data_IF_025683058799
#
_entry.id   IF_025683058799
#
_cell.length_a   1.000
_cell.length_b   1.000
_cell.length_c   1.000
_cell.angle_alpha   90.00
_cell.angle_beta   90.00
_cell.angle_gamma   90.00
#
_symmetry.space_group_name_H-M   'P 1'
#
loop_
_entity.id
_entity.type
_entity.pdbx_description
1 polymer ?
#
# COMPACT_ATOMS: atom_id res chain seq x y z
N UNK A 1 -6.91 23.84 -0.32
CA UNK A 1 -7.62 22.57 0.54
C UNK A 1 -8.03 21.97 -0.18
N UNK A 2 -7.77 20.56 -0.61
CA UNK A 2 -7.96 19.38 -2.10
C UNK A 2 -9.42 19.45 -1.92
N UNK A 3 -9.57 19.85 -3.12
CA UNK A 3 -11.26 19.58 -3.12
C UNK A 3 -11.39 18.38 -4.21
N UNK A 4 -11.66 17.17 -3.02
CA UNK A 4 -12.41 15.87 -3.66
C UNK A 4 -13.56 15.48 -4.46
N UNK A 5 -14.23 16.33 -4.40
CA UNK A 5 -15.82 16.30 -5.22
C UNK A 5 -15.30 17.03 -6.44
N UNK A 6 -14.70 17.83 -6.53
CA UNK A 6 -13.86 18.77 -8.42
C UNK A 6 -12.77 17.26 -8.56
N UNK A 7 -12.32 16.66 -8.01
CA UNK A 7 -11.43 15.59 -8.72
C UNK A 7 -12.28 14.23 -8.98
N UNK A 8 -13.22 14.35 -8.29
CA UNK A 8 -13.93 12.89 -8.63
C UNK A 8 -14.83 13.16 -9.79
N UNK A 9 -15.47 15.09 -9.95
CA UNK A 9 -16.27 15.38 -10.86
C UNK A 9 -15.50 15.25 -11.74
N UNK A 10 -14.23 15.21 -12.14
CA UNK A 10 -13.22 15.15 -13.44
C UNK A 10 -12.95 14.03 -13.77
N UNK A 11 -13.38 12.84 -13.00
CA UNK A 11 -12.68 11.29 -13.01
C UNK A 11 -13.41 11.04 -14.21
N UNK A 12 -12.10 9.88 -15.24
CA UNK A 12 -12.83 9.43 -16.40
C UNK A 12 -13.84 8.74 -15.80
N UNK A 13 -14.89 8.39 -15.29
CA UNK A 13 -15.60 7.27 -15.15
C UNK A 13 -16.84 7.15 -16.49
N UNK A 14 -16.70 7.63 -17.30
CA UNK A 14 -17.16 7.63 -18.81
C UNK A 14 -18.94 8.26 -18.91
N UNK A 15 -19.35 8.90 -17.43
CA UNK A 15 -20.11 9.26 -17.88
C UNK A 15 -20.75 10.44 -16.30
N UNK A 16 -21.27 11.77 -16.67
CA UNK A 16 -21.36 12.39 -15.70
C UNK A 16 -22.04 12.09 -14.87
N UNK A 17 -23.46 11.28 -15.13
CA UNK A 17 -23.57 10.50 -13.81
C UNK A 17 -23.49 9.53 -12.88
N UNK A 18 -21.89 9.03 -13.75
CA UNK A 18 -21.62 7.99 -12.51
C UNK A 18 -20.18 9.00 -11.59
N UNK A 19 -20.04 9.97 -12.51
CA UNK A 19 -19.12 11.21 -11.27
C UNK A 19 -19.64 11.37 -10.58
N UNK A 20 -21.05 11.96 -10.49
CA UNK A 20 -21.90 12.64 -9.17
C UNK A 20 -21.90 11.49 -9.00
N UNK A 21 -22.42 10.23 -9.01
CA UNK A 21 -22.67 9.13 -7.74
C UNK A 21 -21.67 8.75 -7.20
N UNK A 22 -20.46 8.57 -7.97
CA UNK A 22 -19.54 8.56 -6.95
C UNK A 22 -19.05 9.33 -5.94
N UNK A 23 -19.14 11.10 -6.48
CA UNK A 23 -18.71 11.75 -5.62
C UNK A 23 -19.94 11.51 -4.26
N UNK A 24 -20.91 11.80 -4.39
CA UNK A 24 -22.27 11.54 -3.54
C UNK A 24 -21.79 10.17 -2.49
N UNK A 25 -21.41 9.01 -3.25
CA UNK A 25 -21.20 8.18 -2.21
C UNK A 25 -20.05 8.23 -1.27
N UNK A 26 -18.72 8.51 -2.04
CA UNK A 26 -18.10 9.16 -0.76
C UNK A 26 -18.26 10.13 0.02
N UNK A 27 -18.73 11.10 0.05
CA UNK A 27 -19.41 12.11 0.63
C UNK A 27 -20.39 11.18 1.78
N UNK A 28 -20.68 10.33 1.54
CA UNK A 28 -22.02 9.34 2.41
C UNK A 28 -21.11 8.51 3.09
N UNK A 29 -19.97 8.04 2.67
CA UNK A 29 -18.82 6.90 3.40
C UNK A 29 -18.06 7.63 4.06
N UNK A 30 -17.86 8.54 3.89
CA UNK A 30 -17.25 10.08 4.73
C UNK A 30 -17.72 10.52 5.93
N UNK A 31 -19.26 10.63 5.63
CA UNK A 31 -20.27 11.36 6.99
C UNK A 31 -20.77 9.87 7.93
N UNK A 32 -20.85 9.15 7.02
CA UNK A 32 -20.84 7.68 8.03
C UNK A 32 -19.86 7.01 8.56
N UNK A 33 -18.31 7.42 8.45
CA UNK A 33 -17.23 7.03 9.36
C UNK A 33 -17.04 8.02 10.21
N UNK A 34 -17.68 9.00 10.08
CA UNK A 34 -17.67 10.08 11.10
C UNK A 34 -18.63 9.69 12.22
N UNK A 35 -19.62 9.60 11.98
CA UNK A 35 -20.97 9.26 12.59
C UNK A 35 -21.23 7.44 13.71
N UNK A 36 -20.54 6.46 13.04
CA UNK A 36 -20.09 5.35 13.00
C UNK A 36 -18.63 4.75 13.22
N UNK A 37 -17.98 4.81 14.43
CA UNK A 37 -16.62 4.41 14.58
C UNK A 37 -15.60 3.17 14.41
N UNK A 38 -16.98 2.22 13.60
CA UNK A 38 -16.50 0.95 13.19
C UNK A 38 -16.78 0.64 11.88
N UNK A 39 -16.90 1.51 10.87
CA UNK A 39 -15.90 1.85 9.64
C UNK A 39 -16.43 0.73 8.41
N UNK A 40 -17.14 -0.07 8.84
CA UNK A 40 -18.33 -1.08 7.90
C UNK A 40 -19.38 -0.19 7.00
N UNK A 41 -19.02 -0.17 5.61
CA UNK A 41 -19.69 0.12 4.65
C UNK A 41 -20.75 0.03 4.73
N UNK A 42 -21.33 -1.13 5.28
CA UNK A 42 -23.02 -1.18 5.36
C UNK A 42 -23.26 -0.25 6.58
N UNK A 43 -22.55 -0.49 7.31
CA UNK A 43 -23.15 0.58 8.41
C UNK A 43 -23.44 2.00 8.42
N UNK A 44 -22.13 2.45 7.23
CA UNK A 44 -22.59 3.58 7.08
C UNK A 44 -23.01 4.33 5.97
N UNK A 45 -23.95 3.09 5.09
CA UNK A 45 -25.40 3.86 4.61
C UNK A 45 -26.12 2.93 4.55
N UNK A 46 -26.64 2.90 6.04
CA UNK A 46 -27.86 1.78 6.74
C UNK A 46 -29.02 2.98 6.82
N UNK A 47 -28.38 4.36 6.81
CA UNK A 47 -29.22 5.57 7.21
C UNK A 47 -30.11 5.66 6.15
N UNK A 48 -30.08 5.59 4.87
CA UNK A 48 -31.46 5.51 3.89
C UNK A 48 -31.16 4.49 2.66
N UNK A 49 -32.39 3.68 2.34
CA UNK A 49 -32.56 3.01 1.73
C UNK A 49 -31.87 2.75 0.21
N UNK A 50 -32.66 4.18 -0.14
CA UNK A 50 -32.18 4.63 -1.66
C UNK A 50 -31.05 4.78 -1.72
N UNK A 51 -29.68 5.26 -0.98
CA UNK A 51 -28.39 5.48 -1.13
C UNK A 51 -28.08 4.48 -1.07
N UNK A 52 -28.18 3.58 -0.50
CA UNK A 52 -27.74 2.17 -0.61
C UNK A 52 -28.11 1.33 -1.71
N UNK A 53 -29.38 1.13 -2.51
CA UNK A 53 -29.41 0.88 -3.73
C UNK A 53 -28.66 1.39 -4.86
N UNK A 54 -28.52 2.54 -4.30
CA UNK A 54 -27.33 3.60 -5.64
C UNK A 54 -26.59 3.14 -5.14
N UNK A 55 -25.54 3.04 -4.53
CA UNK A 55 -24.29 2.39 -3.99
C UNK A 55 -24.09 1.14 -4.22
N UNK A 56 -24.80 0.34 -4.18
CA UNK A 56 -24.90 -1.20 -4.73
C UNK A 56 -24.78 -1.29 -6.28
N UNK A 57 -26.21 -0.51 -7.25
CA UNK A 57 -25.97 -0.44 -8.76
C UNK A 57 -24.76 0.56 -9.48
N UNK A 58 -24.05 1.56 -8.62
CA UNK A 58 -22.56 2.55 -8.94
C UNK A 58 -21.73 1.03 -9.15
N UNK A 59 -21.40 0.52 -8.15
CA UNK A 59 -20.23 -0.84 -7.41
C UNK A 59 -20.77 -2.08 -8.52
N UNK A 60 -21.86 -2.44 -8.70
CA UNK A 60 -22.40 -3.52 -9.79
C UNK A 60 -22.16 -2.65 -10.95
N UNK A 61 -22.02 -1.91 -11.80
CA UNK A 61 -21.32 -1.56 -12.64
C UNK A 61 -20.73 -1.92 -13.91
N UNK A 62 -20.77 -2.78 -14.61
CA UNK A 62 -19.83 -3.41 -15.12
C UNK A 62 -18.70 -2.11 -16.33
N UNK A 63 -19.37 -0.79 -16.59
CA UNK A 63 -18.52 0.17 -17.08
C UNK A 63 -17.49 0.72 -16.07
N UNK A 64 -17.91 0.48 -15.15
CA UNK A 64 -17.20 0.97 -13.69
C UNK A 64 -15.89 0.45 -13.92
N UNK A 65 -14.64 1.01 -14.26
CA UNK A 65 -13.29 0.06 -14.10
C UNK A 65 -12.63 0.98 -12.76
N UNK A 66 -12.22 -0.10 -12.54
CA UNK A 66 -11.07 -0.10 -11.43
C UNK A 66 -9.85 1.31 -11.67
N UNK A 67 -8.90 1.34 -12.84
CA UNK A 67 -8.31 2.27 -12.87
C UNK A 67 -8.92 3.44 -13.26
N UNK A 68 -9.92 3.70 -13.56
CA UNK A 68 -10.56 5.12 -13.63
C UNK A 68 -11.14 5.33 -12.63
N UNK A 69 -11.27 4.69 -11.53
CA UNK A 69 -11.57 5.01 -9.92
C UNK A 69 -10.09 5.71 -8.92
N UNK A 70 -9.10 4.86 -10.05
CA UNK A 70 -8.10 5.99 -8.63
C UNK A 70 -7.10 7.01 -9.68
N UNK A 71 -7.52 7.46 -10.82
CA UNK A 71 -7.09 8.62 -10.91
C UNK A 71 -7.50 9.88 -10.34
N UNK A 72 -8.66 9.65 -10.00
CA UNK A 72 -8.51 10.79 -8.82
C UNK A 72 -8.05 10.91 -7.60
N UNK A 73 -7.58 9.99 -7.22
CA UNK A 73 -6.76 9.68 -6.39
C UNK A 73 -5.55 10.21 -6.81
N UNK A 74 -4.35 9.51 -7.65
CA UNK A 74 -3.28 10.23 -8.30
C UNK A 74 -3.49 11.21 -8.37
N UNK A 75 -3.98 12.12 -8.75
CA UNK A 75 -4.34 13.39 -9.24
C UNK A 75 -4.09 14.33 -7.56
N UNK A 76 -4.93 13.93 -7.02
CA UNK A 76 -4.48 14.39 -5.35
C UNK A 76 -3.33 14.19 -4.79
N UNK A 77 -2.83 12.62 -5.25
CA UNK A 77 -1.33 12.67 -4.65
C UNK A 77 -0.54 13.41 -4.96
N UNK A 78 -0.58 13.80 -6.40
CA UNK A 78 0.34 14.11 -6.75
C UNK A 78 0.37 16.19 -6.81
N UNK A 79 -0.81 16.54 -6.07
CA UNK A 79 -0.89 17.56 -5.97
C UNK A 79 -0.68 18.05 -4.35
N UNK A 80 -0.50 16.88 -3.65
CA UNK A 80 -0.14 16.60 -2.13
C UNK A 80 1.17 16.80 -2.10
N UNK A 81 2.09 15.65 -2.79
CA UNK A 81 3.50 15.70 -2.85
C UNK A 81 4.05 16.53 -3.46
N UNK A 82 5.19 17.75 -3.00
CA UNK A 82 5.75 18.34 -4.13
C UNK A 82 7.18 17.89 -4.87
N UNK A 83 7.76 17.66 -6.09
CA UNK A 83 8.39 17.37 -6.54
C UNK A 83 9.62 17.92 -6.12
N UNK A 84 10.61 16.25 -5.35
CA UNK A 84 11.68 16.61 -4.68
C UNK A 84 11.43 16.02 -3.00
N UNK A 85 10.15 16.30 -2.73
CA UNK A 85 9.97 15.68 -1.92
C UNK A 85 9.63 14.18 -1.14
N UNK A 86 10.00 13.46 -0.45
CA UNK A 86 10.05 12.47 0.15
C UNK A 86 8.43 11.89 0.73
N UNK A 87 8.51 10.52 -0.37
CA UNK A 87 6.86 10.15 0.37
C UNK A 87 7.48 8.88 1.13
N UNK A 88 6.83 8.04 1.88
CA UNK A 88 6.59 6.52 1.76
C UNK A 88 5.61 5.76 1.07
N UNK A 89 5.87 5.03 0.71
CA UNK A 89 4.85 4.22 0.35
C UNK A 89 4.93 2.51 0.83
N UNK A 90 4.09 2.17 1.68
CA UNK A 90 3.68 0.95 2.31
C UNK A 90 3.35 0.16 1.71
N UNK A 91 3.78 -1.08 1.10
CA UNK A 91 3.16 -2.26 0.65
C UNK A 91 3.11 -3.11 1.99
N UNK A 92 1.47 -3.53 1.67
CA UNK A 92 1.40 -4.90 2.48
C UNK A 92 0.09 -6.35 2.11
N UNK A 93 0.07 -6.99 2.34
CA UNK A 93 -1.08 -7.97 2.21
C UNK A 93 -1.98 -8.58 3.00
N UNK A 94 -3.46 -8.06 2.52
CA UNK A 94 -4.05 -8.43 3.65
C UNK A 94 -5.04 -9.53 3.33
N UNK A 95 -5.62 -10.76 4.09
CA UNK A 95 -6.16 -11.90 3.98
C UNK A 95 -7.39 -11.26 4.13
N UNK A 96 -8.49 -11.63 3.34
CA UNK A 96 -9.83 -11.58 3.64
C UNK A 96 -10.84 -12.76 3.73
N UNK A 97 -11.11 -13.45 5.01
CA UNK A 97 -11.12 -14.75 4.62
C UNK A 97 -12.74 -14.60 4.73
N UNK A 98 -13.30 -15.44 4.26
CA UNK A 98 -14.58 -15.18 3.64
C UNK A 98 -15.03 -17.15 3.39
N UNK A 99 -14.05 -17.87 4.27
CA UNK A 99 -14.29 -19.51 4.43
C UNK A 99 -15.97 -19.63 4.57
N UNK A 100 -16.39 -19.16 5.45
CA UNK A 100 -17.99 -19.24 5.97
C UNK A 100 -19.23 -18.83 4.51
N UNK A 101 -18.66 -18.25 3.64
CA UNK A 101 -19.73 -17.58 2.78
C UNK A 101 -20.09 -18.67 1.72
N UNK A 102 -20.61 -19.67 1.83
CA UNK A 102 -20.83 -20.15 0.67
C UNK A 102 -21.42 -19.84 -0.75
N UNK A 103 -21.64 -18.76 -0.96
CA UNK A 103 -22.31 -18.21 -2.00
C UNK A 103 -21.23 -17.27 -3.09
N UNK A 104 -19.96 -17.39 -2.74
CA UNK A 104 -19.18 -16.71 -3.32
C UNK A 104 -18.50 -17.62 -4.38
N UNK A 105 -18.28 -17.36 -5.65
CA UNK A 105 -17.92 -18.34 -6.44
C UNK A 105 -16.21 -17.90 -6.65
N UNK A 106 -16.01 -17.04 -6.76
CA UNK A 106 -14.78 -16.56 -7.11
C UNK A 106 -13.53 -16.39 -6.03
N UNK A 107 -14.05 -17.29 -4.61
CA UNK A 107 -12.73 -17.22 -3.87
C UNK A 107 -11.44 -18.15 -4.51
N UNK A 108 -10.51 -17.26 -3.67
CA UNK A 108 -9.61 -18.51 -3.86
C UNK A 108 -9.18 -18.97 -2.72
N UNK A 109 -7.67 -20.03 -2.53
CA UNK A 109 -7.06 -20.19 -1.34
C UNK A 109 -6.06 -19.37 -0.59
N UNK A 110 -6.31 -19.21 0.31
CA UNK A 110 -5.82 -17.70 1.03
C UNK A 110 -5.05 -18.28 2.43
N UNK A 111 -3.75 -17.48 2.90
CA UNK A 111 -3.25 -17.87 4.28
C UNK A 111 -2.45 -18.95 4.15
N UNK A 112 -2.40 -19.83 4.96
CA UNK A 112 -2.05 -20.64 5.12
C UNK A 112 -2.26 -22.23 4.55
N UNK A 113 -3.20 -22.06 3.36
CA UNK A 113 -3.92 -22.66 2.50
C UNK A 113 -5.25 -23.62 3.13
N UNK A 114 -5.23 -23.32 4.39
CA UNK A 114 -6.84 -23.76 4.80
C UNK A 114 -8.09 -22.73 4.97
N UNK A 115 -7.87 -21.78 4.33
CA UNK A 115 -8.95 -20.66 3.90
C UNK A 115 -9.13 -20.55 2.62
N UNK A 116 -10.42 -19.98 2.27
CA UNK A 116 -11.32 -19.62 1.38
C UNK A 116 -11.65 -18.22 1.28
N UNK A 117 -11.35 -17.53 0.33
CA UNK A 117 -11.43 -15.39 0.53
C UNK A 117 -10.54 -14.81 -0.42
N UNK A 118 -10.18 -13.67 -0.33
CA UNK A 118 -8.83 -13.08 -1.57
C UNK A 118 -8.17 -12.73 -0.12
N UNK A 119 -6.64 -12.40 -1.43
CA UNK A 119 -5.69 -12.05 -0.87
C UNK A 119 -5.78 -9.99 -1.60
N UNK A 120 -5.88 -9.26 -0.31
CA UNK A 120 -5.61 -7.80 -1.21
C UNK A 120 -4.00 -7.22 -0.93
N UNK A 121 -2.91 -6.99 -1.74
CA UNK A 121 -2.24 -6.48 -1.93
C UNK A 121 -2.53 -4.91 -2.31
N UNK A 122 -2.07 -3.80 -1.11
CA UNK A 122 -2.25 -2.51 -1.40
C UNK A 122 -1.12 -1.63 -1.03
N UNK A 123 -1.37 -0.30 -1.36
CA UNK A 123 0.03 0.08 -1.32
C UNK A 123 -0.12 1.59 -0.87
N UNK A 124 0.15 1.76 0.42
CA UNK A 124 -0.67 3.41 0.69
C UNK A 124 0.56 4.35 1.27
N UNK A 125 0.46 5.60 0.52
CA UNK A 125 0.99 6.12 0.32
C UNK A 125 0.96 7.73 1.82
N UNK A 126 2.27 7.44 2.23
CA UNK A 126 1.90 8.75 3.74
C UNK A 126 3.34 9.97 3.21
N UNK A 127 2.99 11.09 3.50
CA UNK A 127 4.03 11.83 3.45
C UNK A 127 5.20 11.78 4.44
N UNK A 128 6.51 12.61 4.22
CA UNK A 128 7.63 12.86 5.07
C UNK A 128 7.31 12.20 6.77
N UNK A 129 6.02 13.12 6.84
CA UNK A 129 5.39 13.20 8.57
C UNK A 129 4.81 11.69 8.88
N UNK A 130 4.74 10.70 8.22
CA UNK A 130 3.94 9.83 8.12
C UNK A 130 2.69 9.90 8.15
N UNK A 131 2.01 11.36 7.71
CA UNK A 131 0.32 11.32 7.61
C UNK A 131 -0.05 10.15 6.29
N UNK A 132 -1.09 9.71 6.70
CA UNK A 132 -1.62 8.91 4.98
C UNK A 132 -1.97 10.35 4.29
N UNK A 133 -1.78 10.02 3.32
CA UNK A 133 -2.39 11.10 1.62
C UNK A 133 -3.51 10.16 1.36
N UNK A 134 -3.15 8.78 0.95
CA UNK A 134 -4.06 8.11 0.27
C UNK A 134 -3.48 7.04 -0.18
N UNK A 135 -4.53 5.85 -0.58
CA UNK A 135 -4.11 3.88 -1.28
C UNK A 135 -3.70 4.59 -2.50
N UNK A 136 -2.17 4.50 -3.53
CA UNK A 136 -2.09 4.36 -4.69
C UNK A 136 -2.18 3.32 -5.60
N UNK A 137 -2.75 2.54 -5.33
CA UNK A 137 -3.65 1.26 -5.58
C UNK A 137 -3.53 0.23 -5.11
N UNK A 138 -4.19 -0.35 -5.63
CA UNK A 138 -4.42 -2.03 -4.68
C UNK A 138 -4.79 -3.12 -6.20
N UNK A 139 -4.68 -4.78 -5.76
CA UNK A 139 -4.56 -5.56 -6.09
C UNK A 139 -5.40 -6.75 -5.58
N UNK A 140 -6.64 -7.31 -6.19
CA UNK A 140 -7.41 -8.32 -5.38
C UNK A 140 -7.05 -9.43 -6.19
N UNK A 141 -6.42 -10.61 -5.46
CA UNK A 141 -6.62 -12.00 -6.36
C UNK A 141 -8.12 -12.61 -5.87
N UNK A 142 -8.33 -12.55 -6.38
CA UNK A 142 -9.58 -14.00 -6.63
C UNK A 142 -9.35 -15.35 -7.82
N UNK A 143 -9.94 -16.41 -7.90
CA UNK A 143 -10.03 -17.42 -8.17
C UNK A 143 -10.06 -17.40 -9.63
N UNK A 144 -10.17 -16.10 -10.75
CA UNK A 144 -10.18 -15.79 -11.38
C UNK A 144 -8.97 -15.15 -12.12
N UNK A 145 -7.95 -15.09 -11.18
CA UNK A 145 -6.97 -14.02 -11.59
C UNK A 145 -6.93 -12.60 -10.64
N UNK A 146 -6.07 -11.63 -10.97
CA UNK A 146 -5.99 -10.53 -10.37
C UNK A 146 -7.45 -9.31 -11.08
N UNK A 147 -7.77 -8.73 -9.91
CA UNK A 147 -8.51 -7.43 -9.98
C UNK A 147 -7.54 -6.11 -9.52
N UNK A 148 -7.01 -5.38 -11.10
CA UNK A 148 -5.91 -4.75 -10.71
C UNK A 148 -6.51 -3.09 -10.97
N UNK A 149 -5.89 -2.11 -10.06
CA UNK A 149 -6.67 -0.85 -10.05
C UNK A 149 -5.03 -0.41 -11.22
N UNK A 150 -4.12 -1.34 -11.98
CA UNK A 150 -3.30 -0.57 -13.23
C UNK A 150 -4.40 -1.31 -14.40
N UNK A 151 -5.29 -2.56 -14.43
CA UNK A 151 -6.07 -2.95 -15.68
C UNK A 151 -7.67 -2.78 -16.02
N UNK A 152 -7.95 -2.83 -17.07
CA UNK A 152 -9.73 -2.72 -16.86
C UNK A 152 -10.04 -4.38 -17.09
N UNK A 153 -9.11 -5.28 -17.41
CA UNK A 153 -9.02 -6.36 -17.04
C UNK A 153 -8.90 -7.71 -16.56
N UNK A 154 -9.53 -8.51 -16.15
CA UNK A 154 -8.45 -9.41 -14.71
C UNK A 154 -7.39 -9.81 -15.45
N UNK A 155 -6.13 -9.36 -14.76
CA UNK A 155 -4.69 -9.79 -15.12
C UNK A 155 -4.46 -11.41 -14.58
N UNK A 156 -3.83 -12.25 -15.51
CA UNK A 156 -3.51 -13.64 -15.02
C UNK A 156 -2.57 -13.60 -13.65
N UNK A 157 -2.81 -14.15 -12.85
CA UNK A 157 -2.07 -14.44 -11.16
C UNK A 157 -0.88 -14.24 -11.56
N UNK A 158 -0.14 -13.39 -10.88
CA UNK A 158 1.34 -13.50 -10.28
C UNK A 158 1.91 -13.23 -9.30
N UNK A 159 2.84 -13.87 -8.48
CA UNK A 159 3.62 -13.72 -7.21
C UNK A 159 2.92 -12.41 -6.40
N UNK A 160 3.73 -12.45 -5.49
CA UNK A 160 3.78 -11.35 -4.36
C UNK A 160 4.68 -10.84 -4.53
N UNK A 161 5.49 -10.90 -5.26
CA UNK A 161 6.90 -10.46 -5.52
C UNK A 161 6.66 -9.47 -6.64
N UNK A 162 6.18 -10.24 -7.68
CA UNK A 162 5.94 -9.55 -8.82
C UNK A 162 4.89 -8.29 -9.32
N UNK A 163 4.11 -8.54 -8.09
CA UNK A 163 2.97 -7.60 -7.99
C UNK A 163 3.74 -6.20 -7.14
N UNK A 164 4.54 -6.20 -6.38
CA UNK A 164 5.24 -5.56 -5.02
C UNK A 164 6.62 -4.82 -6.43
N UNK A 165 6.95 -5.30 -7.58
CA UNK A 165 7.77 -4.69 -8.42
C UNK A 165 6.96 -4.16 -9.55
N UNK A 166 5.49 -4.18 -9.68
CA UNK A 166 4.58 -3.45 -10.49
C UNK A 166 4.26 -2.10 -9.76
N UNK A 167 4.17 -2.71 -8.90
CA UNK A 167 3.49 -1.33 -7.63
C UNK A 167 4.71 -0.42 -7.29
N UNK A 168 5.79 -0.42 -7.22
CA UNK A 168 7.07 -0.19 -7.39
C UNK A 168 7.46 1.09 -8.69
N UNK A 169 7.17 0.19 -9.83
CA UNK A 169 7.52 0.82 -10.87
C UNK A 169 6.45 1.86 -11.23
N UNK A 170 4.75 1.62 -11.08
CA UNK A 170 4.08 2.39 -11.34
C UNK A 170 3.75 3.38 -10.31
N UNK A 171 4.40 3.40 -9.08
CA UNK A 171 4.23 4.67 -8.22
C UNK A 171 5.46 5.68 -9.03
N UNK A 172 6.67 5.20 -9.37
CA UNK A 172 7.85 6.37 -10.03
C UNK A 172 7.05 6.65 -11.04
N UNK A 173 6.37 6.31 -11.94
CA UNK A 173 5.48 6.62 -13.09
C UNK A 173 4.45 7.45 -12.56
N UNK A 174 3.89 7.49 -11.44
CA UNK A 174 2.51 8.33 -11.08
C UNK A 174 3.37 9.44 -10.25
N UNK A 175 4.22 9.22 -9.86
CA UNK A 175 4.72 10.45 -8.57
C UNK A 175 5.81 10.75 -9.23
N UNK A 176 6.50 11.40 -10.61
CA UNK A 176 7.45 11.36 -10.49
C UNK A 176 8.72 12.96 -10.04
N UNK A 177 9.73 12.48 -10.18
CA UNK A 177 10.74 13.24 -9.75
C UNK A 177 10.27 13.60 -8.13
N UNK A 178 9.90 12.75 -6.89
CA UNK A 178 9.52 12.53 -5.78
C UNK A 178 10.66 11.23 -5.22
N UNK A 179 11.28 11.78 -3.64
CA UNK A 179 11.63 10.70 -3.49
C UNK A 179 10.63 9.66 -2.64
N UNK A 180 10.17 8.85 -2.96
CA UNK A 180 9.98 7.56 -2.41
C UNK A 180 10.65 6.58 -1.88
N UNK A 181 10.39 6.26 -0.70
CA UNK A 181 10.42 5.15 0.02
C UNK A 181 9.96 3.89 -0.01
N UNK A 182 10.28 2.62 0.13
CA UNK A 182 8.96 1.90 -0.69
C UNK A 182 8.92 0.90 1.00
N UNK A 183 8.42 0.96 1.64
CA UNK A 183 8.13 0.24 3.16
C UNK A 183 7.37 -0.96 3.00
N UNK A 184 7.89 -2.27 3.12
CA UNK A 184 7.37 -3.25 3.45
C UNK A 184 7.73 -3.74 4.71
N UNK A 185 6.95 -5.27 4.64
CA UNK A 185 7.10 -6.16 5.91
C UNK A 185 8.54 -7.56 5.38
N UNK A 186 8.98 -8.47 5.95
CA UNK A 186 9.38 -9.38 5.81
C UNK A 186 9.28 -10.45 5.03
N UNK A 187 8.14 -10.34 4.36
CA UNK A 187 7.47 -11.20 3.07
C UNK A 187 8.27 -10.85 2.08
N UNK A 188 8.19 -9.39 1.76
CA UNK A 188 9.08 -8.67 0.81
C UNK A 188 10.79 -8.53 0.80
N UNK A 189 11.30 -9.44 1.53
CA UNK A 189 13.19 -9.72 2.00
C UNK A 189 13.05 -10.40 0.65
N UNK A 190 13.48 -10.23 -0.47
CA UNK A 190 13.63 -11.38 -1.70
C UNK A 190 14.77 -10.17 -2.18
N UNK A 191 16.05 -11.04 -2.59
CA UNK A 191 16.95 -10.78 -3.33
C UNK A 191 16.76 -10.38 -5.12
N UNK A 192 15.80 -10.65 -5.47
CA UNK A 192 15.33 -10.26 -6.82
C UNK A 192 14.44 -9.42 -7.10
N UNK A 193 13.78 -8.95 -6.14
CA UNK A 193 12.63 -7.84 -6.39
C UNK A 193 13.74 -6.63 -5.64
N UNK A 194 14.62 -6.57 -4.78
CA UNK A 194 15.65 -5.62 -4.35
C UNK A 194 16.71 -5.19 -5.88
N UNK A 195 16.81 -6.19 -6.21
CA UNK A 195 17.57 -6.19 -7.75
C UNK A 195 17.23 -5.76 -8.77
N UNK A 196 15.76 -6.24 -9.27
CA UNK A 196 14.77 -5.65 -10.14
C UNK A 196 14.30 -4.16 -9.85
N UNK A 197 14.27 -3.77 -8.94
CA UNK A 197 13.99 -2.07 -7.87
C UNK A 197 15.08 -1.45 -7.72
N UNK A 198 16.31 -1.84 -8.09
CA UNK A 198 17.51 -1.22 -7.59
C UNK A 198 17.73 0.12 -7.34
N UNK A 199 16.68 1.09 -8.74
CA UNK A 199 16.90 2.02 -8.13
C UNK A 199 15.82 3.21 -7.16
N UNK A 200 15.35 1.95 -6.70
CA UNK A 200 14.21 2.29 -5.66
C UNK A 200 14.91 2.48 -4.11
N UNK A 201 14.05 3.23 -2.99
CA UNK A 201 15.03 3.49 -2.24
C UNK A 201 13.49 2.51 -1.23
N UNK A 202 14.23 1.46 -0.37
CA UNK A 202 13.61 0.27 0.70
C UNK A 202 14.10 0.33 2.19
N UNK A 203 12.90 0.24 2.90
CA UNK A 203 12.91 0.09 4.11
C UNK A 203 11.98 -1.40 4.26
N UNK A 204 12.54 -2.41 4.51
CA UNK A 204 12.01 -3.78 5.21
C UNK A 204 12.70 -4.36 5.55
N UNK A 205 11.53 -4.86 6.75
CA UNK A 205 11.87 -5.71 7.63
C UNK A 205 12.87 -7.23 7.14
N UNK A 206 13.93 -7.10 7.45
CA UNK A 206 15.29 -7.99 7.46
C UNK A 206 14.45 -9.30 7.87
N UNK A 207 14.38 -10.58 6.93
CA UNK A 207 14.02 -11.85 7.57
C UNK A 207 15.12 -12.84 6.92
N UNK A 208 16.20 -12.40 6.70
CA UNK A 208 17.61 -13.39 6.05
C UNK A 208 19.05 -12.86 6.69
N UNK A 209 18.97 -12.78 7.96
CA UNK A 209 20.12 -11.82 8.55
C UNK A 209 21.17 -12.37 8.41
N UNK A 210 21.51 -13.73 8.02
CA UNK A 210 22.64 -14.35 7.04
C UNK A 210 23.07 -14.15 6.06
N UNK A 211 22.14 -13.00 5.12
CA UNK A 211 22.34 -12.56 3.61
C UNK A 211 24.03 -12.02 3.73
N UNK A 212 24.85 -12.26 2.99
CA UNK A 212 26.14 -11.49 2.79
C UNK A 212 25.49 -10.08 1.72
N UNK A 213 26.08 -8.99 2.78
CA UNK A 213 26.30 -7.43 2.28
C UNK A 213 27.74 -7.15 2.09
N UNK A 214 27.64 -5.97 1.01
CA UNK A 214 29.29 -5.91 0.58
C UNK A 214 29.11 -4.27 1.01
N UNK A 215 30.31 -3.93 2.04
CA UNK A 215 30.43 -2.71 2.57
C UNK A 215 32.20 -2.28 1.71
N UNK A 216 32.13 -1.88 1.06
CA UNK A 216 33.43 -1.27 -0.11
C UNK A 216 34.23 -2.84 -0.03
N UNK A 217 35.51 -3.32 -0.05
CA UNK A 217 36.02 -4.95 0.01
C UNK A 217 35.72 -6.06 1.05
N UNK A 218 34.84 -5.39 2.05
CA UNK A 218 34.58 -6.42 3.20
C UNK A 218 33.12 -7.19 2.84
N UNK A 219 32.91 -8.36 2.91
CA UNK A 219 31.48 -9.11 2.50
C UNK A 219 31.56 -9.44 4.28
N UNK A 220 29.89 -9.08 4.84
CA UNK A 220 29.64 -9.27 6.28
C UNK A 220 28.87 -9.95 6.10
N UNK A 221 27.52 -10.77 6.80
CA UNK A 221 25.94 -11.18 7.01
C UNK A 221 25.70 -9.54 7.48
N UNK A 222 24.33 -9.91 6.74
CA UNK A 222 23.24 -8.58 7.87
C UNK A 222 23.42 -8.19 8.82
N UNK A 223 23.59 -9.23 9.73
CA UNK A 223 23.56 -9.16 11.31
C UNK A 223 24.70 -9.08 11.87
N UNK A 224 25.97 -9.08 11.00
CA UNK A 224 27.38 -8.18 11.37
C UNK A 224 27.30 -6.65 10.69
N UNK A 225 26.86 -6.20 9.87
CA UNK A 225 26.83 -4.98 9.49
C UNK A 225 26.10 -4.46 10.29
N UNK A 226 24.83 -5.25 10.70
CA UNK A 226 24.00 -4.16 11.91
C UNK A 226 24.22 -3.80 13.27
N UNK A 227 25.27 -4.87 13.67
CA UNK A 227 25.73 -4.54 15.03
C UNK A 227 27.08 -3.98 14.79
N UNK A 228 27.45 -3.49 13.52
CA UNK A 228 28.42 -2.18 13.52
C UNK A 228 28.04 -0.76 13.81
N UNK A 229 26.05 -1.09 13.35
CA UNK A 229 26.20 -0.01 13.11
C UNK A 229 25.71 0.89 14.68
N UNK A 230 26.47 2.28 14.75
CA UNK A 230 25.70 2.79 16.20
C UNK A 230 25.03 3.53 16.12
N UNK A 231 23.86 2.66 16.66
CA UNK A 231 22.58 3.39 17.20
C UNK A 231 22.82 4.45 18.24
N UNK A 232 22.10 5.93 18.19
CA UNK A 232 21.82 6.98 19.03
C UNK A 232 20.37 6.89 19.72
N UNK A 233 19.66 6.91 21.09
CA UNK A 233 18.48 6.98 21.10
C UNK A 233 17.74 8.01 20.29
N UNK A 234 16.44 7.49 19.52
CA UNK A 234 15.99 8.37 19.14
C UNK A 234 14.74 9.18 19.83
N UNK A 235 13.99 8.64 20.64
CA UNK A 235 13.30 8.52 21.50
C UNK A 235 12.27 7.27 21.90
N UNK A 236 11.17 7.12 22.51
CA UNK A 236 10.39 6.42 23.05
C UNK A 236 8.63 6.23 22.16
N UNK A 237 8.93 4.98 21.61
CA UNK A 237 7.69 5.09 20.83
C UNK A 237 6.41 3.95 21.51
N UNK A 238 4.98 4.81 22.01
CA UNK A 238 4.03 4.05 22.19
C UNK A 238 3.55 3.20 21.26
N UNK A 239 3.51 1.78 21.46
CA UNK A 239 2.74 1.32 21.02
C UNK A 239 1.37 0.62 21.54
N UNK A 240 0.17 0.80 21.39
CA UNK A 240 -1.21 0.04 21.66
C UNK A 240 -1.27 -1.32 21.05
N UNK A 241 -1.11 -2.44 21.87
CA UNK A 241 -1.73 -3.80 21.26
C UNK A 241 -2.42 -4.21 22.27
N UNK A 242 -3.95 -4.88 21.88
CA UNK A 242 -4.43 -6.35 22.32
C UNK A 242 -4.91 -4.90 24.25
N UNK A 243 -5.29 -4.14 24.03
CA UNK A 243 -5.63 -2.97 24.77
C UNK A 243 -4.86 -2.82 25.79
N UNK A 244 -3.08 -2.86 25.64
CA UNK A 244 -2.60 -2.79 26.35
C UNK A 244 -1.62 -1.51 25.57
N UNK A 245 -0.97 -0.74 26.56
CA UNK A 245 0.32 0.36 25.79
C UNK A 245 1.87 -0.33 26.13
N UNK A 246 2.45 -0.56 24.69
CA UNK A 246 3.60 -1.21 25.24
C UNK A 246 4.49 0.20 25.05
N UNK A 247 5.96 0.47 25.50
CA UNK A 247 6.72 1.56 25.17
C UNK A 247 7.75 0.95 24.48
N UNK A 248 8.31 1.36 23.56
CA UNK A 248 9.63 0.56 22.50
C UNK A 248 10.36 1.82 22.52
N UNK A 249 11.94 1.92 22.90
CA UNK A 249 12.70 2.63 22.41
C UNK A 249 13.20 2.41 20.94
N UNK A 250 13.22 3.51 20.40
CA UNK A 250 13.45 4.19 19.29
C UNK A 250 15.25 4.48 18.82
N UNK A 251 15.79 4.22 18.14
CA UNK A 251 17.28 4.66 17.69
C UNK A 251 17.24 5.00 16.47
N UNK A 252 18.21 6.42 16.73
CA UNK A 252 18.80 6.68 15.49
C UNK A 252 19.93 6.45 14.97
N UNK A 253 20.89 6.45 14.06
CA UNK A 253 22.29 6.66 13.89
C UNK A 253 22.80 7.74 14.31
N UNK A 254 23.82 7.83 14.96
CA UNK A 254 24.54 8.75 15.55
C UNK A 254 24.66 10.05 14.49
N UNK A 255 25.37 11.38 14.74
CA UNK A 255 25.25 12.13 14.14
C UNK A 255 26.64 12.04 13.26
N UNK A 256 27.72 11.49 13.86
CA UNK A 256 29.05 11.44 12.18
C UNK A 256 29.20 9.71 11.92
N UNK A 257 27.66 9.07 11.47
CA UNK A 257 27.81 8.05 10.74
C UNK A 257 27.44 7.84 9.21
N UNK A 258 26.63 7.57 8.89
CA UNK A 258 25.99 6.99 7.87
C UNK A 258 24.62 8.05 7.55
N UNK A 259 24.56 8.86 6.10
CA UNK A 259 23.53 9.53 5.87
C UNK A 259 22.43 8.30 5.80
N UNK A 260 21.54 8.39 6.26
CA UNK A 260 19.82 7.83 5.96
C UNK A 260 19.79 7.42 4.46
N UNK A 261 19.89 5.95 4.13
CA UNK A 261 19.20 5.77 2.68
C UNK A 261 19.97 5.62 1.97
N UNK A 262 21.31 5.30 1.84
CA UNK A 262 22.29 5.23 0.93
C UNK A 262 21.98 3.47 0.53
N UNK A 263 20.56 2.35 0.45
CA UNK A 263 20.86 1.23 0.05
C UNK A 263 21.68 1.06 -1.18
N UNK A 264 22.20 1.97 -2.18
CA UNK A 264 22.99 2.21 -3.11
C UNK A 264 24.19 1.90 -2.75
N UNK A 265 24.94 1.75 -1.93
CA UNK A 265 25.93 1.23 -1.10
C UNK A 265 26.26 -0.10 -0.70
N UNK A 266 25.33 -1.14 -0.39
CA UNK A 266 25.28 -1.99 -0.59
C UNK A 266 24.84 -2.76 -1.35
N UNK A 267 25.79 -3.50 -2.39
CA UNK A 267 25.71 -4.66 -3.12
C UNK A 267 25.78 -6.12 -2.31
N UNK A 268 24.60 -6.75 -3.06
CA UNK A 268 24.57 -8.71 -2.79
C UNK A 268 24.76 -8.98 -3.36
N UNK A 269 25.91 -9.79 -2.80
CA UNK A 269 26.43 -11.17 -3.13
C UNK A 269 26.47 -12.01 -3.37
N UNK A 270 25.51 -12.98 -4.43
CA UNK A 270 25.26 -14.33 -4.36
C UNK A 270 26.91 -15.34 -4.11
N UNK A 271 26.96 -15.91 -2.65
CA UNK A 271 27.84 -16.96 -2.48
C UNK A 271 27.24 -18.47 -2.85
#
# INVERSE_FOLDING_TARGET
>A
MLNWQELIHNAPLGHKGRNKRAATLLQDLLQGHTANSHGVVGASLELDQTANQAAWRFLDNKHLKLPALYQPVHAALQQRIAVGQRAYILHDVSVLDYSRHERKEDLCVVGDGRGYGYELFSSLVLDSCGKPLGCLGSELRTAHGLLSWQSAEILPFVDRLEQAERAVTAAARILPGRELVHVADREFDDLQLLRRCRRSLFLIRAQHLSRKVRQGKQSLSLREATEKVLLAPAGTVKRRQDFTTKEYEMATESPGGWPWCSWRRWSCTNS
#
